data_IF_976001642687
#
_entry.id   IF_976001642687
#
_cell.length_a   1.000
_cell.length_b   1.000
_cell.length_c   1.000
_cell.angle_alpha   90.00
_cell.angle_beta   90.00
_cell.angle_gamma   90.00
#
_symmetry.space_group_name_H-M   'P 1'
#
loop_
_entity.id
_entity.type
_entity.pdbx_description
1 polymer ?
#
# COMPACT_ATOMS: atom_id res chain seq x y z
N UNK A 1 -31.95 1.22 70.27
CA UNK A 1 -32.62 -0.04 68.97
C UNK A 1 -33.09 1.04 68.02
N UNK A 2 -33.73 2.62 68.45
CA UNK A 2 -34.14 3.74 67.49
C UNK A 2 -32.98 4.13 66.48
N UNK A 3 -31.66 4.61 67.57
CA UNK A 3 -30.47 5.67 66.54
C UNK A 3 -29.66 4.82 66.06
N UNK A 4 -29.49 3.52 66.14
CA UNK A 4 -28.86 2.39 65.13
C UNK A 4 -30.07 2.03 63.66
N UNK A 5 -31.13 2.28 63.43
CA UNK A 5 -32.01 2.43 62.48
C UNK A 5 -31.95 3.64 61.61
N UNK A 6 -31.55 4.44 62.55
CA UNK A 6 -31.71 6.09 61.83
C UNK A 6 -30.15 6.11 61.17
N UNK A 7 -29.20 5.71 61.71
CA UNK A 7 -27.74 5.38 60.54
C UNK A 7 -27.79 4.62 60.01
N UNK A 8 -28.00 3.20 60.16
CA UNK A 8 -28.29 2.50 58.86
C UNK A 8 -29.26 3.38 57.49
N UNK A 9 -30.41 3.83 57.54
CA UNK A 9 -30.99 4.75 56.43
C UNK A 9 -30.38 6.00 55.41
N UNK A 10 -28.90 6.52 56.50
CA UNK A 10 -28.29 7.43 56.15
C UNK A 10 -27.13 7.05 55.27
N UNK A 11 -26.72 5.41 55.29
CA UNK A 11 -25.47 4.83 54.72
C UNK A 11 -26.08 4.19 53.49
N UNK A 12 -27.50 3.70 53.41
CA UNK A 12 -28.28 3.40 51.94
C UNK A 12 -28.28 4.15 51.51
N UNK A 13 -28.63 5.52 51.84
CA UNK A 13 -28.80 7.03 51.32
C UNK A 13 -27.93 7.28 50.38
N UNK A 14 -26.07 7.05 51.25
CA UNK A 14 -25.37 7.67 50.33
C UNK A 14 -24.78 6.33 49.45
N UNK A 15 -25.18 5.39 49.92
CA UNK A 15 -24.91 3.96 48.92
C UNK A 15 -25.64 4.42 47.18
N UNK A 16 -26.88 4.48 47.55
CA UNK A 16 -27.38 5.28 46.60
C UNK A 16 -27.01 6.12 45.87
N UNK A 17 -26.79 7.30 46.29
CA UNK A 17 -26.41 8.70 45.67
C UNK A 17 -24.89 8.19 45.05
N UNK A 18 -23.89 6.90 45.93
CA UNK A 18 -22.48 6.47 45.19
C UNK A 18 -23.14 6.03 43.63
N UNK A 19 -23.77 5.29 43.63
CA UNK A 19 -24.85 4.11 42.51
C UNK A 19 -24.78 5.19 41.60
N UNK A 20 -25.70 6.32 41.89
CA UNK A 20 -26.68 7.03 40.66
C UNK A 20 -25.21 7.57 40.42
N UNK A 21 -24.48 8.35 40.78
CA UNK A 21 -22.76 8.99 40.92
C UNK A 21 -22.05 7.76 39.50
N UNK A 22 -21.74 6.74 40.21
CA UNK A 22 -21.16 6.13 39.04
C UNK A 22 -22.26 5.53 37.63
N UNK A 23 -23.67 5.47 37.75
CA UNK A 23 -24.16 4.93 36.87
C UNK A 23 -24.03 6.41 36.05
N UNK A 24 -23.88 7.92 36.16
CA UNK A 24 -23.93 8.90 35.21
C UNK A 24 -22.61 8.63 34.74
N UNK A 25 -21.55 9.07 35.32
CA UNK A 25 -20.09 9.04 35.13
C UNK A 25 -19.98 7.36 33.57
N UNK A 26 -20.37 6.61 34.09
CA UNK A 26 -20.65 5.11 33.18
C UNK A 26 -21.27 5.81 31.86
N UNK A 27 -22.52 6.32 32.10
CA UNK A 27 -23.20 6.78 31.14
C UNK A 27 -22.66 7.70 30.06
N UNK A 28 -22.04 8.94 30.80
CA UNK A 28 -20.81 9.96 30.09
C UNK A 28 -19.92 9.28 29.44
N UNK A 29 -19.32 8.52 29.91
CA UNK A 29 -17.91 7.46 29.09
C UNK A 29 -19.06 6.81 27.89
N UNK A 30 -19.95 5.99 28.22
CA UNK A 30 -20.46 5.62 27.24
C UNK A 30 -20.82 6.43 25.71
N UNK A 31 -21.32 7.82 26.13
CA UNK A 31 -21.85 8.66 25.10
C UNK A 31 -20.55 9.47 24.67
N UNK A 32 -19.85 9.32 25.38
CA UNK A 32 -18.28 9.92 25.10
C UNK A 32 -17.83 8.87 23.67
N UNK A 33 -17.52 7.37 24.12
CA UNK A 33 -17.36 6.84 23.24
C UNK A 33 -18.05 6.58 21.97
N UNK A 34 -19.43 6.43 22.26
CA UNK A 34 -19.93 6.52 21.29
C UNK A 34 -19.84 8.27 20.46
N UNK A 35 -19.50 9.52 21.18
CA UNK A 35 -19.31 10.21 19.92
C UNK A 35 -18.11 9.93 19.23
N UNK A 36 -17.44 9.78 20.09
CA UNK A 36 -15.83 9.13 19.02
C UNK A 36 -15.79 8.22 18.13
N UNK A 37 -16.98 7.10 18.45
CA UNK A 37 -17.01 6.57 17.16
C UNK A 37 -18.06 7.45 16.13
N UNK A 38 -18.78 7.99 17.03
CA UNK A 38 -19.26 9.36 15.54
C UNK A 38 -18.59 10.02 14.46
N UNK A 39 -17.59 10.35 15.65
CA UNK A 39 -16.87 11.14 14.71
C UNK A 39 -16.13 10.28 13.96
N UNK A 40 -15.84 8.85 13.80
CA UNK A 40 -14.73 7.77 13.55
C UNK A 40 -15.91 7.24 12.10
N UNK A 41 -17.03 6.68 12.39
CA UNK A 41 -18.09 7.32 11.65
C UNK A 41 -18.73 7.70 10.91
N UNK A 42 -18.35 7.91 9.01
CA UNK A 42 -19.28 8.89 8.50
C UNK A 42 -18.32 10.15 7.98
N UNK A 43 -16.61 9.62 8.27
CA UNK A 43 -16.25 10.71 7.52
C UNK A 43 -14.63 9.59 6.40
N UNK A 44 -15.12 9.11 5.15
CA UNK A 44 -14.32 9.00 4.80
C UNK A 44 -13.51 10.53 4.49
N UNK A 45 -12.69 10.44 4.65
CA UNK A 45 -11.15 11.78 5.05
C UNK A 45 -11.12 11.33 3.29
N UNK A 46 -11.79 12.01 2.61
CA UNK A 46 -10.62 12.60 1.58
C UNK A 46 -9.40 12.94 1.76
N UNK A 47 -8.11 11.57 2.04
CA UNK A 47 -6.74 12.20 2.34
C UNK A 47 -6.36 13.40 1.15
N UNK A 48 -6.19 14.38 2.75
CA UNK A 48 -5.88 16.00 1.96
C UNK A 48 -5.13 15.47 1.11
N UNK A 49 -4.74 16.47 -0.05
CA UNK A 49 -4.39 15.89 -1.56
C UNK A 49 -2.66 16.15 -0.75
N UNK A 50 -1.76 15.23 -0.75
CA UNK A 50 -1.20 15.55 0.13
C UNK A 50 0.09 16.29 -1.24
N UNK A 51 1.13 17.37 0.06
CA UNK A 51 1.61 18.30 -0.55
C UNK A 51 3.04 17.48 -1.87
N UNK A 52 2.97 18.68 -2.45
CA UNK A 52 3.73 17.80 -4.08
C UNK A 52 5.23 17.34 -3.23
N UNK A 53 5.25 16.53 -2.91
CA UNK A 53 6.53 15.66 -2.23
C UNK A 53 7.69 15.05 -3.30
N UNK A 54 8.78 15.65 -3.23
CA UNK A 54 10.00 15.27 -3.81
C UNK A 54 10.94 13.92 -3.57
N UNK A 55 10.23 13.71 -2.44
CA UNK A 55 10.52 12.37 -1.17
C UNK A 55 10.78 11.25 -2.28
N UNK A 56 9.77 10.89 -3.39
CA UNK A 56 9.93 9.28 -3.85
C UNK A 56 11.27 9.84 -5.22
N UNK A 57 10.96 10.64 -5.93
CA UNK A 57 12.62 11.57 -6.86
C UNK A 57 14.11 11.23 -5.98
N UNK A 58 14.05 11.73 -4.38
CA UNK A 58 15.13 11.70 -3.86
C UNK A 58 15.17 10.44 -3.14
N UNK A 59 14.49 9.63 -3.07
CA UNK A 59 14.87 8.26 -2.77
C UNK A 59 15.36 7.36 -3.59
N UNK A 60 14.40 7.40 -4.56
CA UNK A 60 14.98 6.76 -6.04
C UNK A 60 16.57 7.21 -6.30
N UNK A 61 17.02 8.45 -6.31
CA UNK A 61 18.55 8.50 -6.53
C UNK A 61 19.11 8.18 -5.48
N UNK A 62 18.68 7.99 -4.31
CA UNK A 62 19.82 7.62 -3.07
C UNK A 62 19.90 6.46 -3.37
N UNK A 63 18.71 5.39 -3.27
CA UNK A 63 18.98 3.90 -3.46
C UNK A 63 19.55 3.59 -4.67
N UNK A 64 19.74 4.24 -5.46
CA UNK A 64 20.17 4.23 -6.58
C UNK A 64 22.11 3.83 -6.69
N UNK A 65 22.03 4.94 -6.02
CA UNK A 65 23.69 5.52 -5.82
C UNK A 65 24.04 4.61 -4.41
N UNK A 66 23.31 4.67 -3.76
CA UNK A 66 24.29 4.21 -2.01
C UNK A 66 23.70 2.54 -1.84
N UNK A 67 23.34 1.96 -2.34
CA UNK A 67 22.92 0.80 -2.21
C UNK A 67 22.43 -0.26 -2.96
N UNK A 68 22.67 -0.67 -3.88
CA UNK A 68 23.03 -1.20 -5.38
C UNK A 68 22.42 -2.81 -5.45
N UNK A 69 22.87 -3.51 -3.91
CA UNK A 69 22.35 -4.52 -3.57
C UNK A 69 21.10 -4.65 -2.79
N UNK A 70 20.57 -3.73 -2.11
CA UNK A 70 19.58 -3.53 -1.50
C UNK A 70 18.37 -2.85 -2.25
N UNK A 71 18.58 -2.31 -3.54
CA UNK A 71 17.76 -1.82 -4.68
C UNK A 71 17.42 -2.91 -5.28
N UNK A 72 18.29 -4.22 -5.47
CA UNK A 72 18.19 -5.09 -5.90
C UNK A 72 16.99 -6.31 -5.15
N UNK A 73 17.52 -6.15 -4.06
CA UNK A 73 16.64 -7.23 -3.33
C UNK A 73 15.26 -6.52 -3.03
N UNK A 74 14.12 -4.85 -3.03
CA UNK A 74 13.57 -4.65 -2.57
C UNK A 74 12.69 -4.64 -4.52
N UNK A 75 12.83 -4.54 -5.36
CA UNK A 75 12.56 -3.99 -6.65
C UNK A 75 13.02 -5.32 -7.67
N UNK A 76 13.83 -6.51 -7.12
CA UNK A 76 13.95 -7.64 -7.65
C UNK A 76 14.97 -7.63 -9.17
N UNK A 77 15.83 -5.92 -9.80
CA UNK A 77 16.46 -6.21 -10.74
C UNK A 77 17.16 -5.10 -10.61
N UNK A 78 18.10 -5.56 -11.56
CA UNK A 78 19.66 -4.77 -11.28
C UNK A 78 19.33 -3.20 -11.64
N UNK A 79 19.89 -2.18 -11.11
CA UNK A 79 19.95 -0.36 -11.28
C UNK A 79 20.01 -0.21 -12.45
N UNK A 80 20.59 -0.34 -13.29
CA UNK A 80 21.40 -0.41 -15.00
C UNK A 80 20.51 -0.82 -15.50
N UNK A 81 20.08 -2.71 -15.72
CA UNK A 81 18.80 -2.84 -16.12
C UNK A 81 17.64 -1.94 -15.63
N UNK A 82 17.33 -1.17 -14.47
CA UNK A 82 15.96 -0.19 -14.11
C UNK A 82 16.17 0.41 -14.74
N UNK A 83 17.11 1.70 -15.08
CA UNK A 83 17.62 3.02 -15.79
C UNK A 83 17.17 2.71 -17.03
N UNK A 84 17.70 1.67 -17.98
CA UNK A 84 17.41 1.14 -19.07
C UNK A 84 15.94 0.67 -19.50
N UNK A 85 15.26 0.02 -18.79
CA UNK A 85 13.90 0.02 -18.91
C UNK A 85 13.31 1.45 -18.79
N UNK A 86 13.55 2.20 -17.96
CA UNK A 86 12.98 3.42 -17.59
C UNK A 86 12.92 4.52 -19.04
N UNK A 87 14.18 4.57 -19.59
CA UNK A 87 15.04 4.74 -20.93
C UNK A 87 13.61 4.37 -22.09
N UNK A 88 14.00 2.96 -22.00
CA UNK A 88 12.91 2.67 -23.25
C UNK A 88 11.13 2.60 -22.95
N UNK A 89 10.93 2.99 -21.59
CA UNK A 89 9.57 3.29 -21.53
C UNK A 89 9.14 4.98 -22.09
N UNK A 90 10.35 5.79 -21.13
CA UNK A 90 10.34 7.04 -22.00
C UNK A 90 10.17 7.04 -23.56
N UNK A 91 10.61 6.06 -24.09
CA UNK A 91 11.09 6.38 -26.18
C UNK A 91 9.99 5.66 -26.15
N UNK A 92 9.34 4.56 -25.99
CA UNK A 92 8.57 3.73 -26.63
C UNK A 92 7.16 3.53 -26.39
N UNK A 93 6.87 4.36 -25.22
CA UNK A 93 5.66 4.59 -24.59
C UNK A 93 5.01 5.89 -24.03
N UNK A 94 3.75 6.57 -24.34
CA UNK A 94 3.17 7.72 -24.31
C UNK A 94 3.61 8.51 -22.93
N UNK A 95 4.35 7.11 -21.76
CA UNK A 95 4.15 7.50 -20.32
C UNK A 95 5.55 8.76 -20.23
N UNK A 96 5.14 10.13 -19.39
CA UNK A 96 6.05 10.68 -19.41
C UNK A 96 5.72 11.32 -17.60
N UNK A 97 6.72 11.68 -16.96
CA UNK A 97 6.70 12.36 -15.73
C UNK A 97 5.33 13.17 -15.67
N UNK A 98 4.83 13.12 -14.66
CA UNK A 98 3.99 13.59 -13.98
C UNK A 98 3.99 15.28 -13.14
N UNK A 99 4.09 16.18 -13.01
CA UNK A 99 4.16 17.14 -12.33
C UNK A 99 4.63 16.74 -10.51
N UNK A 100 4.66 15.12 -10.16
CA UNK A 100 4.23 15.08 -8.81
C UNK A 100 5.66 13.79 -8.97
N UNK A 101 5.17 12.78 -9.57
CA UNK A 101 6.15 11.83 -9.61
C UNK A 101 6.69 11.18 -10.79
N UNK A 102 7.85 10.91 -11.19
CA UNK A 102 8.65 10.64 -12.28
C UNK A 102 8.38 9.26 -12.63
N UNK A 103 9.09 8.63 -13.81
CA UNK A 103 8.94 7.47 -14.21
C UNK A 103 9.52 6.47 -13.63
N UNK A 104 10.38 6.68 -13.00
CA UNK A 104 11.59 5.92 -12.28
C UNK A 104 10.59 5.52 -10.95
N UNK A 105 9.74 6.78 -10.36
CA UNK A 105 9.13 5.71 -9.38
C UNK A 105 7.79 5.62 -9.18
N UNK A 106 6.92 5.65 -10.63
CA UNK A 106 6.58 5.06 -10.90
C UNK A 106 6.58 3.50 -11.44
N UNK A 107 7.79 2.86 -11.71
CA UNK A 107 8.39 1.73 -12.22
C UNK A 107 8.36 1.16 -10.70
N UNK A 108 9.44 2.14 -9.55
CA UNK A 108 9.58 1.49 -8.90
C UNK A 108 8.82 0.97 -7.91
N UNK A 109 7.79 1.60 -7.82
CA UNK A 109 6.35 1.48 -7.20
C UNK A 109 5.66 0.00 -8.08
N UNK A 110 5.73 -0.23 -8.92
CA UNK A 110 4.85 -1.55 -9.52
C UNK A 110 6.14 -2.13 -8.99
N UNK A 111 7.22 -2.69 -9.38
CA UNK A 111 8.12 -3.88 -9.00
C UNK A 111 8.13 -3.71 -7.38
N UNK A 112 7.80 -2.83 -6.47
CA UNK A 112 7.41 -3.54 -4.99
C UNK A 112 6.72 -4.08 -4.93
N UNK A 113 5.51 -3.47 -5.55
CA UNK A 113 3.68 -4.31 -5.48
C UNK A 113 4.26 -5.82 -5.61
N UNK A 114 4.39 -6.32 -7.26
CA UNK A 114 4.64 -7.01 -8.26
C UNK A 114 5.48 -7.89 -7.31
N UNK A 115 7.09 -7.51 -7.13
CA UNK A 115 7.72 -8.16 -6.30
C UNK A 115 7.92 -8.76 -4.88
N UNK A 116 7.32 -8.15 -4.21
CA UNK A 116 7.10 -8.37 -2.71
C UNK A 116 5.66 -8.86 -2.39
N UNK A 117 4.90 -9.08 -3.17
CA UNK A 117 3.64 -9.41 -3.14
C UNK A 117 3.27 -8.35 -1.86
N UNK A 118 3.52 -7.20 -2.08
CA UNK A 118 3.24 -6.13 -0.97
C UNK A 118 2.03 -5.60 -1.03
N UNK A 119 0.83 -5.01 -0.23
CA UNK A 119 -0.17 -4.77 0.10
C UNK A 119 0.90 -3.26 0.18
N UNK A 120 -0.10 -2.35 -0.61
CA UNK A 120 0.62 -1.18 -1.02
C UNK A 120 0.06 0.40 0.03
N UNK A 121 0.46 -0.32 1.36
CA UNK A 121 1.34 0.32 2.43
C UNK A 121 2.61 0.21 3.25
N UNK A 122 3.43 -0.55 2.33
CA UNK A 122 5.01 -0.51 1.94
C UNK A 122 5.49 0.76 1.11
N UNK A 123 4.43 0.54 -0.28
CA UNK A 123 4.54 2.20 -0.88
C UNK A 123 4.55 3.28 -0.01
N UNK A 124 3.46 3.11 0.07
CA UNK A 124 3.01 4.18 0.94
C UNK A 124 4.04 5.04 1.73
N UNK A 125 4.86 4.13 2.48
CA UNK A 125 5.86 4.16 3.82
C UNK A 125 7.07 4.51 2.88
N UNK A 126 7.11 4.04 1.80
CA UNK A 126 8.60 4.28 1.01
C UNK A 126 8.14 5.94 -0.05
N UNK A 127 7.45 5.81 -0.68
CA UNK A 127 7.02 7.34 -1.09
C UNK A 127 6.54 8.26 -0.96
N UNK A 128 5.43 7.83 0.15
CA UNK A 128 4.87 8.89 0.58
C UNK A 128 3.27 9.22 0.32
N UNK A 129 3.05 7.90 -1.33
CA UNK A 129 1.88 8.30 -2.06
C UNK A 129 0.66 7.65 -1.44
N UNK A 130 -0.58 8.62 -1.67
CA UNK A 130 -1.80 8.01 -1.46
C UNK A 130 -1.80 6.43 -2.14
N UNK A 131 -2.79 5.85 -1.32
CA UNK A 131 -3.25 4.36 -2.40
C UNK A 131 -3.95 4.77 -3.73
N UNK A 132 -4.86 6.03 -4.06
CA UNK A 132 -5.37 6.42 -5.20
C UNK A 132 -4.03 6.36 -6.42
N UNK A 133 -3.12 7.07 -5.71
CA UNK A 133 -2.13 7.77 -6.56
C UNK A 133 -0.73 6.72 -6.95
N UNK A 134 -1.10 5.26 -6.16
CA UNK A 134 -0.26 4.32 -6.31
C UNK A 134 -0.91 3.44 -7.51
N UNK A 135 -2.17 3.09 -7.25
CA UNK A 135 -3.01 2.40 -8.26
C UNK A 135 -2.86 2.77 -10.21
N UNK A 136 -3.03 4.50 -9.55
CA UNK A 136 -2.71 5.26 -10.88
C UNK A 136 -1.66 4.88 -11.52
N UNK A 137 -0.39 5.29 -10.75
CA UNK A 137 0.77 4.55 -11.52
C UNK A 137 0.89 3.29 -11.69
N UNK A 138 0.96 2.67 -11.12
CA UNK A 138 0.68 1.29 -11.29
C UNK A 138 -0.17 0.04 -12.68
N UNK A 139 -1.43 1.21 -12.68
CA UNK A 139 -1.95 1.01 -13.77
C UNK A 139 -1.13 1.71 -14.78
N UNK A 140 -0.79 2.62 -15.07
CA UNK A 140 -0.06 3.27 -15.97
C UNK A 140 1.25 2.64 -16.31
N UNK A 141 2.23 1.69 -15.92
CA UNK A 141 3.36 1.29 -16.15
C UNK A 141 2.77 0.18 -16.40
N UNK A 142 2.04 -0.66 -16.39
CA UNK A 142 1.43 -2.08 -16.69
C UNK A 142 0.69 -1.61 -17.96
N UNK A 143 0.21 -0.77 -18.22
CA UNK A 143 -0.05 -0.64 -20.22
C UNK A 143 0.94 0.00 -20.59
N UNK A 144 2.46 0.35 -20.27
CA UNK A 144 3.31 0.91 -20.52
C UNK A 144 4.08 -0.64 -21.26
N UNK A 145 4.19 -1.31 -20.46
CA UNK A 145 4.66 -2.74 -20.42
C UNK A 145 4.47 -3.12 -20.87
N UNK A 146 2.84 -3.58 -21.19
CA UNK A 146 2.22 -4.48 -22.28
C UNK A 146 2.43 -3.84 -23.78
N UNK A 147 2.47 -2.72 -23.95
CA UNK A 147 2.65 -1.80 -24.93
C UNK A 147 4.29 -2.34 -25.94
N UNK A 148 5.07 -2.07 -24.57
CA UNK A 148 6.60 -2.83 -24.89
C UNK A 148 6.91 -4.67 -25.01
N UNK A 149 6.04 -5.27 -24.33
CA UNK A 149 6.24 -6.46 -24.17
C UNK A 149 5.59 -6.94 -26.04
N UNK A 150 4.40 -6.15 -26.23
CA UNK A 150 3.96 -6.55 -27.94
C UNK A 150 4.94 -6.65 -28.95
N UNK A 151 5.92 -5.37 -28.72
CA UNK A 151 6.83 -5.30 -29.71
C UNK A 151 8.78 -5.65 -29.47
N UNK A 152 8.76 -6.52 -28.32
CA UNK A 152 9.94 -6.71 -27.59
C UNK A 152 9.76 -8.13 -27.31
N UNK A 153 9.25 -9.05 -27.22
CA UNK A 153 8.73 -10.05 -26.59
C UNK A 153 8.58 -11.18 -27.85
N UNK A 154 9.27 -11.99 -28.58
CA UNK A 154 8.72 -12.95 -29.10
C UNK A 154 8.01 -14.08 -29.31
N UNK A 155 6.83 -14.13 -30.13
CA UNK A 155 6.15 -14.75 -30.06
C UNK A 155 6.05 -16.40 -29.99
N UNK A 156 5.97 -17.17 -29.35
CA UNK A 156 6.44 -18.02 -29.00
C UNK A 156 6.26 -18.90 -30.46
N UNK A 157 7.16 -19.65 -30.99
CA UNK A 157 7.13 -20.73 -32.00
C UNK A 157 5.94 -21.41 -32.06
N UNK A 158 4.92 -21.69 -32.91
CA UNK A 158 3.90 -22.59 -33.28
C UNK A 158 4.77 -23.91 -32.69
N UNK A 159 5.55 -24.57 -33.32
CA UNK A 159 6.34 -25.45 -33.52
C UNK A 159 6.82 -26.29 -32.12
N UNK A 160 6.92 -27.16 -31.07
CA UNK A 160 7.71 -27.45 -30.00
C UNK A 160 9.16 -27.98 -30.48
N UNK A 161 10.26 -26.52 -29.76
CA UNK A 161 11.55 -27.11 -30.06
C UNK A 161 11.84 -28.66 -29.82
N UNK A 162 13.62 -29.00 -30.75
CA UNK A 162 13.60 -30.02 -31.29
C UNK A 162 13.86 -31.01 -29.54
N UNK A 163 14.38 -29.92 -28.65
CA UNK A 163 14.94 -30.57 -27.58
C UNK A 163 14.04 -31.49 -26.56
N UNK A 164 12.19 -30.47 -26.91
CA UNK A 164 11.23 -31.05 -25.74
C UNK A 164 10.76 -31.68 -26.53
N UNK A 165 10.62 -31.96 -28.74
CA UNK A 165 9.87 -33.03 -29.33
C UNK A 165 10.56 -34.73 -28.81
N UNK A 166 11.84 -34.56 -28.54
CA UNK A 166 13.07 -35.65 -28.57
C UNK A 166 12.94 -36.31 -27.29
N UNK A 167 12.26 -35.62 -26.29
CA UNK A 167 12.22 -35.79 -24.77
C UNK A 167 10.90 -36.60 -24.66
N UNK A 168 11.13 -37.92 -24.13
CA UNK A 168 9.61 -38.80 -23.98
C UNK A 168 9.16 -38.46 -22.62
N UNK A 169 9.85 -37.49 -21.52
CA UNK A 169 8.99 -36.87 -20.19
C UNK A 169 8.32 -35.75 -20.60
N UNK A 170 8.92 -35.00 -21.75
CA UNK A 170 8.24 -33.57 -22.01
C UNK A 170 7.42 -33.48 -22.93
N UNK A 171 7.54 -33.98 -23.70
CA UNK A 171 6.30 -34.38 -25.09
C UNK A 171 5.30 -34.64 -25.11
N UNK A 172 4.19 -35.18 -24.06
CA UNK A 172 3.28 -35.92 -23.59
C UNK A 172 2.36 -34.28 -23.64
N UNK A 173 3.08 -33.26 -22.81
CA UNK A 173 2.35 -32.29 -22.25
C UNK A 173 2.33 -31.10 -23.36
N UNK A 174 3.06 -31.21 -24.71
CA UNK A 174 2.85 -30.15 -25.40
C UNK A 174 1.98 -31.05 -26.89
N UNK A 175 1.30 -31.78 -26.62
CA UNK A 175 0.30 -32.15 -28.07
C UNK A 175 -0.73 -31.39 -27.84
#
# INVERSE_FOLDING_TARGET
MEDEMRETSSEEFYEMLKLILLALEAILRMLSDQLLLMHEGEYIERHTRKPITTIGFNYINTVLTEDPVHFREMHRMYPDVFLKLCSIIREKTPLRDTRYVCVEEMLATFLITVGQNSRFCITRKTFGRAHSTTRRNFNKILKALNTISSMMMVKPATAVPSKIRESTRFYPYFK
#
